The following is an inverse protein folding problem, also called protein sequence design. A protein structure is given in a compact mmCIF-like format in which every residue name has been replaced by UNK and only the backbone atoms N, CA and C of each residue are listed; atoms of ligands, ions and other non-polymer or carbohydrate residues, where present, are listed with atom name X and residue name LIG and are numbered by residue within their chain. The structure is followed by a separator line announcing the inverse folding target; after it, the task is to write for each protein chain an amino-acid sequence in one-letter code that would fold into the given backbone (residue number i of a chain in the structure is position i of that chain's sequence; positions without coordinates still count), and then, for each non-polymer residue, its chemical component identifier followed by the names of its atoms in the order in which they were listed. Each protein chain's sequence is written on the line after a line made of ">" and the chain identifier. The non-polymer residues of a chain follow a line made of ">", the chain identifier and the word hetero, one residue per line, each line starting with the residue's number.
data_IF_886914903822
#
_entry.id   IF_886914903822
#
_cell.length_a   1.000
_cell.length_b   1.000
_cell.length_c   1.000
_cell.angle_alpha   90.00
_cell.angle_beta   90.00
_cell.angle_gamma   90.00
#
_symmetry.space_group_name_H-M   'P 1'
#
loop_
_entity.id
_entity.type
_entity.pdbx_description
1 polymer ?
#
# COMPACT_ATOMS: atom_id res chain seq x y z
N UNK A 1 -3.63 -21.93 -2.38
CA UNK A 1 -4.67 -21.67 -2.56
C UNK A 1 -5.15 -20.56 -1.75
N UNK A 2 -5.50 -18.93 -2.35
CA UNK A 2 -6.11 -18.07 -2.26
C UNK A 2 -7.52 -18.59 -1.35
N UNK A 3 -7.40 -17.78 -0.17
CA UNK A 3 -8.81 -17.81 0.70
C UNK A 3 -9.66 -16.32 0.06
N UNK A 4 -10.71 -16.89 -0.45
CA UNK A 4 -11.82 -15.61 -0.52
C UNK A 4 -12.64 -15.43 0.88
N UNK A 5 -12.34 -13.98 1.08
CA UNK A 5 -13.80 -13.51 1.57
C UNK A 5 -14.61 -13.21 1.06
N UNK A 6 -15.41 -13.41 1.29
CA UNK A 6 -16.99 -12.91 0.72
C UNK A 6 -17.77 -12.29 1.57
N UNK A 7 -16.97 -12.28 2.85
CA UNK A 7 -18.34 -11.06 3.81
C UNK A 7 -17.88 -9.83 4.25
N UNK A 8 -16.45 -9.29 3.88
CA UNK A 8 -15.63 -8.21 3.65
C UNK A 8 -16.67 -7.01 4.60
N UNK A 9 -16.52 -7.06 6.05
CA UNK A 9 -17.37 -6.43 6.77
C UNK A 9 -16.18 -5.25 7.39
N UNK A 10 -17.00 -3.86 7.53
CA UNK A 10 -16.34 -2.82 8.75
C UNK A 10 -15.24 -3.66 10.04
N UNK A 11 -14.41 -3.07 10.55
CA UNK A 11 -13.49 -3.66 11.14
C UNK A 11 -12.99 -2.22 12.18
N UNK A 12 -12.64 -2.61 13.45
CA UNK A 12 -12.15 -1.75 14.72
C UNK A 12 -11.01 -2.26 14.57
N UNK A 13 -9.98 -0.78 14.72
CA UNK A 13 -8.33 -0.97 14.35
C UNK A 13 -8.19 -0.09 15.57
N UNK A 14 -7.16 -0.85 16.31
CA UNK A 14 -6.57 -0.26 17.78
C UNK A 14 -5.57 0.07 17.68
N UNK A 15 -5.41 1.56 17.58
CA UNK A 15 -3.96 2.84 16.62
C UNK A 15 -3.04 2.75 17.82
N UNK A 16 -3.44 3.17 19.33
CA UNK A 16 -3.07 3.31 20.40
C UNK A 16 -3.95 3.05 21.44
N UNK A 17 -3.53 2.99 22.98
CA UNK A 17 -4.88 3.08 23.82
C UNK A 17 -5.77 4.20 24.00
N UNK A 18 -6.87 3.72 24.00
CA UNK A 18 -7.82 4.68 23.63
C UNK A 18 -8.02 5.44 22.73
N UNK A 19 -7.59 4.75 21.15
CA UNK A 19 -7.46 5.53 20.18
C UNK A 19 -8.58 3.95 19.24
N UNK A 20 -9.28 4.26 18.57
CA UNK A 20 -9.64 3.03 17.46
C UNK A 20 -10.36 4.26 16.78
N UNK A 21 -9.89 3.39 15.35
CA UNK A 21 -10.85 3.51 13.90
C UNK A 21 -11.75 2.49 13.54
N UNK A 22 -12.85 2.74 13.39
CA UNK A 22 -13.62 1.46 12.53
C UNK A 22 -13.37 1.64 10.81
N UNK A 23 -12.95 0.64 10.52
CA UNK A 23 -12.37 0.57 8.65
C UNK A 23 -13.66 -0.32 8.02
N UNK A 24 -13.75 0.19 6.63
CA UNK A 24 -14.01 -0.40 6.14
C UNK A 24 -12.81 -1.49 5.49
N UNK A 25 -13.61 -2.76 4.33
CA UNK A 25 -12.23 -3.57 4.08
C UNK A 25 -11.34 -2.69 3.10
N UNK A 26 -10.42 -3.06 2.80
CA UNK A 26 -9.31 -2.19 1.71
C UNK A 26 -9.65 -3.14 0.26
N UNK A 27 -10.05 -2.81 -0.21
CA UNK A 27 -10.59 -3.15 -1.32
C UNK A 27 -9.92 -2.86 -2.75
N UNK A 28 -9.53 -3.57 -3.71
CA UNK A 28 -8.76 -2.76 -5.14
C UNK A 28 -9.48 -1.67 -5.60
N UNK A 29 -10.91 -1.51 -5.42
CA UNK A 29 -11.56 -0.14 -5.76
C UNK A 29 -10.99 1.07 -5.09
N UNK A 30 -11.08 0.38 -3.79
CA UNK A 30 -10.72 1.89 -2.71
C UNK A 30 -8.74 2.13 -2.87
N UNK A 31 -8.13 0.79 -3.57
CA UNK A 31 -6.75 1.11 -3.37
C UNK A 31 -6.49 2.02 -5.25
N UNK A 32 -7.45 1.65 -5.67
CA UNK A 32 -7.09 2.35 -7.14
C UNK A 32 -8.12 3.66 -7.25
N UNK A 33 -8.73 4.41 -6.14
CA UNK A 33 -9.31 5.37 -6.32
C UNK A 33 -8.40 6.28 -5.37
N UNK A 34 -8.25 5.47 -4.27
CA UNK A 34 -7.19 6.20 -3.32
C UNK A 34 -5.64 6.71 -3.97
N UNK A 35 -5.15 6.36 -5.10
CA UNK A 35 -3.86 6.60 -5.99
C UNK A 35 -4.53 7.26 -7.09
N UNK A 36 -5.40 7.78 -7.51
CA UNK A 36 -5.97 8.67 -8.16
C UNK A 36 -6.44 9.89 -7.16
N UNK A 37 -6.07 10.02 -6.11
CA UNK A 37 -6.37 11.23 -5.35
C UNK A 37 -5.87 12.33 -5.87
N UNK A 38 -6.07 13.57 -6.20
CA UNK A 38 -5.41 14.39 -6.86
C UNK A 38 -4.60 15.20 -5.20
N UNK A 39 -4.42 14.57 -4.02
CA UNK A 39 -3.24 15.60 -3.53
C UNK A 39 -1.75 14.48 -3.68
N UNK A 40 -2.13 13.75 -4.38
CA UNK A 40 -0.65 12.48 -4.84
C UNK A 40 -0.73 13.37 -5.94
N UNK A 41 -1.05 13.32 -7.16
CA UNK A 41 -1.04 14.15 -8.36
C UNK A 41 -0.06 16.02 -8.52
N UNK A 42 -0.87 16.62 -7.42
CA UNK A 42 -0.33 17.15 -6.59
C UNK A 42 0.85 17.89 -5.61
N UNK A 43 1.79 16.94 -5.75
CA UNK A 43 2.85 16.80 -5.06
C UNK A 43 3.73 16.89 -5.67
N UNK A 44 4.78 18.30 -5.23
CA UNK A 44 5.83 18.98 -6.12
C UNK A 44 6.86 17.56 -6.54
N UNK A 45 7.60 18.21 -7.80
CA UNK A 45 8.45 17.17 -8.55
C UNK A 45 9.39 17.15 -7.41
N UNK A 46 9.86 15.95 -6.92
CA UNK A 46 10.97 15.44 -6.61
C UNK A 46 10.18 15.49 -4.91
N UNK A 47 9.31 15.60 -4.46
CA UNK A 47 8.90 15.35 -3.09
C UNK A 47 9.59 14.00 -2.69
N UNK A 48 9.55 13.78 -1.26
CA UNK A 48 10.36 12.62 -0.94
C UNK A 48 9.37 11.75 -0.59
N UNK A 49 9.89 9.96 -0.33
CA UNK A 49 9.01 8.96 -0.89
C UNK A 49 8.55 9.32 0.80
N UNK A 50 8.29 9.79 1.91
CA UNK A 50 7.96 9.47 3.26
C UNK A 50 6.57 10.89 2.25
N UNK A 51 6.73 11.88 1.98
CA UNK A 51 5.51 12.74 1.48
C UNK A 51 4.43 11.86 0.74
N UNK A 52 5.02 11.35 -0.37
CA UNK A 52 4.19 10.48 -1.13
C UNK A 52 3.31 9.10 -0.03
N UNK A 53 3.95 8.62 0.78
CA UNK A 53 3.38 7.77 1.69
C UNK A 53 2.46 8.22 2.10
N UNK A 54 2.58 9.19 3.00
CA UNK A 54 1.89 10.35 4.01
C UNK A 54 0.74 10.55 2.97
N UNK A 55 0.32 11.04 1.98
CA UNK A 55 -0.04 11.89 0.93
C UNK A 55 -1.01 10.52 0.41
N UNK A 56 -0.20 8.80 0.33
CA UNK A 56 -1.42 7.93 0.01
C UNK A 56 -2.15 7.72 1.15
N UNK A 57 -1.41 7.16 2.50
CA UNK A 57 -1.96 7.00 3.67
C UNK A 57 -3.66 7.32 3.45
N UNK A 58 -3.21 9.33 3.78
CA UNK A 58 -4.58 10.14 4.21
C UNK A 58 -6.00 9.77 3.03
N UNK A 59 -5.22 9.66 1.60
CA UNK A 59 -6.06 9.33 0.56
C UNK A 59 -6.86 8.15 1.01
N UNK A 60 -6.20 6.83 1.15
CA UNK A 60 -6.49 5.41 1.99
C UNK A 60 -7.81 5.88 3.03
N UNK A 61 -7.13 6.70 4.32
CA UNK A 61 -7.84 6.75 5.18
C UNK A 61 -9.37 7.43 5.22
N UNK A 62 -9.33 8.32 4.39
CA UNK A 62 -10.57 9.25 4.25
C UNK A 62 -11.53 8.60 3.62
N UNK A 63 -11.33 7.35 3.00
CA UNK A 63 -12.21 6.30 1.85
C UNK A 63 -12.49 5.25 2.93
N UNK A 64 -11.53 4.87 3.92
CA UNK A 64 -11.70 3.80 4.50
C UNK A 64 -12.26 4.32 6.24
N UNK A 65 -12.35 4.88 6.16
CA UNK A 65 -13.01 5.28 7.85
C UNK A 65 -13.86 5.91 7.62
N UNK A 66 -14.66 4.84 8.20
CA UNK A 66 -16.35 5.21 8.49
C UNK A 66 -16.68 5.52 10.62
N UNK A 67 -15.75 5.49 11.15
CA UNK A 67 -16.18 5.81 12.60
C UNK A 67 -15.10 5.71 13.49
N UNK A 68 -14.97 6.50 14.48
CA UNK A 68 -13.44 6.72 15.53
C UNK A 68 -13.88 6.75 17.13
N UNK A 69 -12.94 6.43 17.81
CA UNK A 69 -13.37 6.96 19.17
C UNK A 69 -11.58 7.32 19.87
N UNK A 70 -11.84 7.97 20.69
CA UNK A 70 -10.82 8.70 21.14
C UNK A 70 -10.14 9.99 20.53
N UNK A 71 -11.04 10.47 19.44
CA UNK A 71 -10.39 11.60 19.24
C UNK A 71 -11.47 12.52 19.74
N UNK A 72 -10.72 13.71 20.22
CA UNK A 72 -11.50 14.99 20.62
C UNK A 72 -10.69 16.11 20.28
N UNK A 73 -11.56 17.29 20.29
CA UNK A 73 -11.55 18.92 19.97
C UNK A 73 -10.09 19.28 21.03
N UNK A 74 -9.60 20.21 21.29
CA UNK A 74 -9.15 21.23 22.19
C UNK A 74 -9.45 21.16 23.57
N UNK A 75 -11.01 20.79 23.76
CA UNK A 75 -11.49 20.72 24.90
C UNK A 75 -12.26 19.05 25.58
N UNK A 76 -11.72 18.20 24.59
CA UNK A 76 -11.94 17.10 25.14
C UNK A 76 -13.66 16.47 24.22
N UNK A 77 -14.12 17.40 23.74
CA UNK A 77 -15.41 17.11 22.92
C UNK A 77 -14.95 15.80 21.83
N UNK A 78 -16.26 15.04 21.89
CA UNK A 78 -15.74 13.82 20.51
C UNK A 78 -15.95 14.74 19.65
N UNK A 79 -15.41 14.66 18.31
CA UNK A 79 -15.31 15.11 17.39
C UNK A 79 -15.84 14.39 16.28
N UNK A 80 -16.62 14.49 15.34
CA UNK A 80 -17.00 13.70 14.22
C UNK A 80 -16.19 13.27 13.14
N UNK A 81 -16.19 12.40 12.47
CA UNK A 81 -15.13 11.70 11.42
C UNK A 81 -15.24 12.91 10.35
N UNK A 82 -14.02 13.61 9.67
CA UNK A 82 -14.29 14.43 8.82
C UNK A 82 -12.57 13.71 7.92
N UNK A 83 -12.71 14.52 6.54
CA UNK A 83 -11.56 14.57 6.00
C UNK A 83 -10.15 15.43 6.68
N UNK A 84 -10.87 16.65 7.11
CA UNK A 84 -9.59 17.60 7.87
C UNK A 84 -8.86 16.69 9.00
N UNK A 85 -10.06 16.37 10.08
CA UNK A 85 -9.70 15.11 10.83
C UNK A 85 -8.66 14.01 11.23
N UNK A 86 -9.15 13.39 9.98
CA UNK A 86 -8.36 12.00 9.74
C UNK A 86 -7.20 12.71 8.84
N UNK A 87 -6.93 13.79 7.93
CA UNK A 87 -5.72 14.10 8.00
C UNK A 87 -4.93 14.56 8.85
N UNK A 88 -5.55 15.64 9.81
CA UNK A 88 -4.62 16.08 11.32
C UNK A 88 -4.34 14.52 12.02
N UNK A 89 -5.45 13.73 12.17
CA UNK A 89 -5.03 12.67 12.70
C UNK A 89 -3.59 11.68 12.55
N UNK A 90 -3.21 11.79 10.98
CA UNK A 90 -2.22 11.21 10.73
C UNK A 90 -0.74 11.89 10.52
N UNK A 91 -1.04 12.92 10.77
CA UNK A 91 0.12 13.87 11.17
C UNK A 91 0.80 13.02 12.77
N UNK A 92 -0.20 12.56 13.19
CA UNK A 92 0.60 11.99 14.48
C UNK A 92 1.26 10.81 13.81
N UNK A 93 2.92 10.97 14.14
CA UNK A 93 3.46 9.94 13.80
C UNK A 93 3.88 8.66 14.17
N UNK A 94 3.24 8.63 15.12
CA UNK A 94 2.92 6.92 16.08
C UNK A 94 1.47 6.92 15.61
N UNK A 95 0.46 7.08 15.17
CA UNK A 95 -0.97 7.16 14.79
C UNK A 95 -1.03 6.46 13.21
N UNK A 96 0.24 7.44 12.10
CA UNK A 96 0.69 6.95 10.66
C UNK A 96 1.14 5.92 10.90
N UNK A 97 1.96 5.27 11.77
CA UNK A 97 3.20 4.23 11.61
C UNK A 97 2.03 2.76 12.15
N UNK A 98 0.84 3.25 12.91
CA UNK A 98 -0.17 2.55 13.13
C UNK A 98 -0.72 2.03 12.18
N UNK A 99 -1.52 3.15 11.62
CA UNK A 99 -2.31 2.94 10.44
C UNK A 99 -1.49 1.74 8.96
N UNK A 100 -0.41 2.87 8.52
CA UNK A 100 0.17 1.93 7.57
C UNK A 100 0.61 0.68 7.70
N UNK A 101 0.67 -0.33 9.18
CA UNK A 101 1.08 -1.22 9.51
C UNK A 101 -0.05 -2.02 9.43
N UNK A 102 -0.66 -1.71 10.42
CA UNK A 102 -2.44 -2.71 10.86
C UNK A 102 -3.21 -2.60 9.27
N UNK A 103 -3.27 -1.69 8.64
CA UNK A 103 -4.23 -1.28 7.80
C UNK A 103 -4.08 -1.94 6.35
N UNK A 104 -2.95 -0.98 6.23
CA UNK A 104 -2.56 -0.98 4.87
C UNK A 104 -1.40 -2.23 4.78
N UNK A 105 -0.24 -2.64 5.29
CA UNK A 105 0.10 -3.37 5.46
C UNK A 105 -0.57 -4.67 5.26
N UNK A 106 -1.07 -5.00 5.88
CA UNK A 106 -2.40 -6.18 6.26
C UNK A 106 -3.01 -6.78 5.29
N UNK A 107 -3.89 -5.73 4.48
CA UNK A 107 -4.20 -5.79 3.77
C UNK A 107 -3.89 -6.21 2.46
N UNK A 108 -2.82 -5.51 1.82
CA UNK A 108 -1.66 -6.18 0.85
C UNK A 108 -0.99 -7.66 1.66
N UNK A 109 -0.84 -8.28 2.67
CA UNK A 109 -0.39 -9.38 2.76
C UNK A 109 -1.72 -10.18 2.30
N UNK A 110 -1.65 -10.80 1.01
CA UNK A 110 -2.30 -12.29 0.25
C UNK A 110 -1.81 -13.25 1.75
N UNK A 111 -2.60 -13.11 2.52
CA UNK A 111 -2.91 -14.03 3.88
C UNK A 111 -1.71 -15.30 3.57
N UNK A 112 -0.72 -14.86 4.35
CA UNK A 112 0.87 -15.59 3.58
C UNK A 112 -0.14 -17.19 4.51
N UNK A 113 -0.07 -17.97 3.10
CA UNK A 113 -0.45 -19.19 3.25
C UNK A 113 1.14 -19.31 3.02
N UNK A 114 1.68 -19.79 4.36
CA UNK A 114 2.84 -20.05 4.11
C UNK A 114 3.92 -20.65 2.90
N UNK A 115 4.93 -19.84 2.93
CA UNK A 115 6.24 -19.88 2.25
C UNK A 115 7.27 -18.97 2.61
N UNK A 116 8.41 -19.01 3.29
CA UNK A 116 9.17 -18.65 3.83
C UNK A 116 10.26 -18.10 2.24
N UNK A 117 10.02 -16.93 1.60
CA UNK A 117 10.69 -16.10 1.23
C UNK A 117 10.86 -14.51 0.99
N UNK A 118 11.94 -14.51 1.73
CA UNK A 118 11.64 -12.82 1.72
C UNK A 118 11.97 -12.13 0.39
N UNK A 119 11.70 -11.15 -0.30
CA UNK A 119 12.65 -10.42 -0.78
C UNK A 119 13.32 -9.24 0.00
N UNK A 120 14.59 -9.38 0.06
CA UNK A 120 15.12 -8.17 -0.06
C UNK A 120 14.83 -7.25 -0.63
N UNK A 121 14.71 -5.59 -0.71
CA UNK A 121 15.09 -4.62 -1.98
C UNK A 121 16.53 -4.58 -2.08
N UNK A 122 16.94 -5.01 -3.04
CA UNK A 122 18.20 -4.47 -3.72
C UNK A 122 18.38 -5.45 -4.81
N UNK A 123 18.04 -4.26 -5.84
CA UNK A 123 18.51 -5.44 -7.12
C UNK A 123 18.16 -4.14 -8.50
N UNK A 124 18.98 -2.91 -8.48
CA UNK A 124 18.58 -2.12 -9.48
C UNK A 124 18.52 -2.73 -11.12
N UNK A 125 18.16 -2.38 -11.82
CA UNK A 125 18.05 -2.82 -13.32
C UNK A 125 19.66 -3.07 -13.63
N UNK A 126 19.69 -4.63 -14.26
CA UNK A 126 20.97 -4.87 -15.51
C UNK A 126 19.98 -5.85 -16.15
N UNK A 127 20.04 -5.22 -17.30
CA UNK A 127 19.23 -5.83 -18.37
C UNK A 127 19.98 -7.51 -18.62
N UNK A 128 18.92 -8.50 -18.74
CA UNK A 128 19.90 -10.07 -19.06
C UNK A 128 20.21 -9.83 -20.36
N UNK A 129 21.84 -9.98 -20.24
CA UNK A 129 22.72 -10.25 -21.01
C UNK A 129 22.49 -10.99 -21.89
N UNK A 130 22.48 -11.39 -23.18
CA UNK A 130 22.16 -12.70 -24.04
C UNK A 130 22.93 -13.23 -24.07
N UNK A 131 23.64 -14.74 -23.41
CA UNK A 131 24.50 -15.41 -23.69
C UNK A 131 24.91 -16.61 -24.95
N UNK A 132 23.87 -16.00 -25.96
CA UNK A 132 24.39 -16.76 -27.14
C UNK A 132 25.08 -16.45 -27.76
N UNK A 133 26.16 -17.20 -28.31
CA UNK A 133 26.99 -16.74 -28.87
C UNK A 133 26.78 -17.26 -30.68
N UNK A 134 26.98 -16.41 -31.46
CA UNK A 134 26.85 -16.63 -32.76
C UNK A 134 27.44 -17.99 -33.82
N UNK A 135 26.30 -18.93 -34.03
CA UNK A 135 26.63 -19.77 -34.71
C UNK A 135 27.67 -19.79 -35.69
N UNK A 136 28.94 -20.09 -36.31
CA UNK A 136 30.21 -20.34 -36.93
C UNK A 136 29.60 -21.00 -37.67
N UNK A 137 29.52 -20.06 -38.84
CA UNK A 137 29.31 -21.07 -40.55
C UNK A 137 28.43 -22.18 -41.17
N UNK A 138 27.77 -22.37 -42.20
CA UNK A 138 26.84 -23.29 -42.98
C UNK A 138 28.38 -24.43 -43.28
N UNK A 139 28.12 -25.71 -42.67
CA UNK A 139 28.49 -26.70 -43.57
C UNK A 139 29.02 -26.50 -44.56
N UNK A 140 29.70 -27.09 -45.58
CA UNK A 140 30.06 -27.65 -46.94
C UNK A 140 29.10 -28.63 -47.00
N UNK A 141 28.00 -28.10 -48.36
CA UNK A 141 27.18 -29.25 -48.91
C UNK A 141 28.24 -30.62 -49.87
N UNK A 142 27.29 -31.81 -49.28
CA UNK A 142 28.09 -32.65 -50.27
C UNK A 142 27.95 -32.52 -51.73
N UNK A 143 29.09 -33.08 -52.33
CA UNK A 143 29.08 -33.55 -53.97
C UNK A 143 27.86 -34.48 -54.51
N UNK A 144 27.37 -33.87 -55.70
CA UNK A 144 25.80 -34.82 -56.27
C UNK A 144 27.23 -35.50 -57.09
N UNK A 145 26.59 -36.84 -56.60
CA UNK A 145 26.91 -38.02 -58.11
C UNK A 145 25.72 -37.65 -59.28
#
# INVERSE_FOLDING_TARGET
>A
MIRLNLTATPEWLDLAPGLRLLVGPLTTALMVSARADPSIEDLPQGASQEDLALAMAKSVARRAVLDWEGVGDDVGNIVPVSPEGIDALLEIWPVFEAFQTQYVAKGLILDAEKNVSAPSPTGLSAGATGTARPAKLPAPTAPRN
#
